data_IF_328174211945
#
_entry.id   IF_328174211945
#
_cell.length_a   1.000
_cell.length_b   1.000
_cell.length_c   1.000
_cell.angle_alpha   90.00
_cell.angle_beta   90.00
_cell.angle_gamma   90.00
#
_symmetry.space_group_name_H-M   'P 1'
#
loop_
_entity.id
_entity.type
_entity.pdbx_description
1 polymer ?
#
# COMPACT_ATOMS: atom_id res chain seq x y z
N UNK A 1 50.45 41.20 28.71
CA UNK A 1 49.72 40.70 27.21
C UNK A 1 49.70 38.93 27.37
N UNK A 2 49.60 38.41 28.17
CA UNK A 2 49.52 37.04 28.28
C UNK A 2 47.86 36.10 28.15
N UNK A 3 47.03 36.99 29.37
CA UNK A 3 45.61 36.68 29.16
C UNK A 3 44.61 36.40 28.06
N UNK A 4 45.16 37.74 26.89
CA UNK A 4 44.07 37.38 25.57
C UNK A 4 44.61 36.05 24.90
N UNK A 5 45.61 35.89 24.97
CA UNK A 5 46.00 34.47 24.01
C UNK A 5 45.85 32.99 24.84
N UNK A 6 45.22 32.93 25.84
CA UNK A 6 44.91 32.11 26.79
C UNK A 6 43.63 32.28 26.75
N UNK A 7 42.89 32.93 26.45
CA UNK A 7 41.07 33.36 25.79
C UNK A 7 41.15 32.55 24.75
N UNK A 8 41.94 32.79 23.71
CA UNK A 8 41.95 32.90 22.52
C UNK A 8 42.15 30.99 22.02
N UNK A 9 43.37 30.38 22.67
CA UNK A 9 43.63 28.98 22.83
C UNK A 9 42.43 28.90 23.48
N UNK A 10 41.87 28.88 24.90
CA UNK A 10 40.37 28.24 24.83
C UNK A 10 38.89 28.14 23.93
N UNK A 11 39.09 29.23 23.52
CA UNK A 11 37.53 29.38 22.55
C UNK A 11 38.20 28.08 20.93
N UNK A 12 39.19 28.23 20.98
CA UNK A 12 39.57 27.72 19.48
C UNK A 12 39.51 26.08 20.10
N UNK A 13 39.71 25.51 21.42
CA UNK A 13 39.98 24.32 21.48
C UNK A 13 38.42 23.82 22.00
N UNK A 14 37.24 24.90 22.15
CA UNK A 14 36.08 24.81 22.18
C UNK A 14 35.44 24.18 20.68
N UNK A 15 35.82 25.20 20.16
CA UNK A 15 35.33 25.24 18.68
C UNK A 15 35.56 23.83 17.98
N UNK A 16 37.41 22.78 18.24
CA UNK A 16 37.46 22.06 17.82
C UNK A 16 36.97 20.89 18.50
N UNK A 17 36.84 20.59 19.83
CA UNK A 17 35.29 19.65 20.59
C UNK A 17 34.22 19.63 20.17
N UNK A 18 33.64 21.35 19.55
CA UNK A 18 32.66 21.40 19.32
C UNK A 18 32.51 20.49 18.10
N UNK A 19 33.53 20.38 16.47
CA UNK A 19 33.51 20.16 15.64
C UNK A 19 34.02 18.50 15.77
N UNK A 20 34.58 18.42 16.27
CA UNK A 20 35.00 16.45 16.77
C UNK A 20 33.90 16.16 17.54
N UNK A 21 32.92 16.85 18.57
CA UNK A 21 31.20 15.66 18.65
C UNK A 21 30.45 15.81 17.40
N UNK A 22 30.25 16.94 16.56
CA UNK A 22 29.22 17.27 15.60
C UNK A 22 29.77 15.83 14.33
N UNK A 23 30.72 16.05 14.46
CA UNK A 23 31.43 14.72 13.25
C UNK A 23 31.01 13.48 13.79
N UNK A 24 31.14 13.24 15.09
CA UNK A 24 31.35 12.15 16.09
C UNK A 24 29.70 11.86 15.74
N UNK A 25 28.96 12.40 16.12
CA UNK A 25 27.59 12.29 16.24
C UNK A 25 26.78 12.34 14.78
N UNK A 26 27.43 13.15 13.87
CA UNK A 26 27.36 12.67 12.71
C UNK A 26 27.48 11.37 11.37
N UNK A 27 28.76 10.76 12.16
CA UNK A 27 28.69 9.38 11.59
C UNK A 27 28.05 8.53 12.40
N UNK A 28 28.10 8.65 13.51
CA UNK A 28 27.25 8.46 14.28
C UNK A 28 26.05 7.76 13.94
N UNK A 29 25.17 8.84 13.48
CA UNK A 29 24.14 8.82 13.00
C UNK A 29 23.64 8.16 11.59
N UNK A 30 24.69 8.57 10.91
CA UNK A 30 24.85 8.14 9.76
C UNK A 30 24.61 6.67 9.51
N UNK A 31 25.84 5.91 10.04
CA UNK A 31 25.61 4.90 10.25
C UNK A 31 25.02 3.65 11.06
N UNK A 32 24.25 4.25 11.78
CA UNK A 32 22.41 3.35 12.65
C UNK A 32 21.52 4.02 11.28
N UNK A 33 21.39 5.15 10.90
CA UNK A 33 20.41 5.03 8.99
C UNK A 33 20.55 4.19 8.51
N UNK A 34 22.26 3.48 8.14
CA UNK A 34 22.13 3.27 7.31
C UNK A 34 22.53 1.76 7.41
N UNK A 35 22.90 1.52 8.05
CA UNK A 35 22.87 -0.27 9.20
C UNK A 35 20.95 -0.49 8.72
N UNK A 36 19.96 0.54 9.00
CA UNK A 36 18.60 0.59 9.56
C UNK A 36 18.05 0.39 7.57
N UNK A 37 18.71 0.84 6.66
CA UNK A 37 18.13 0.99 5.36
C UNK A 37 18.54 -0.67 4.77
N UNK A 38 19.96 -0.88 4.77
CA UNK A 38 20.11 -2.17 4.49
C UNK A 38 20.14 -3.74 5.04
N UNK A 39 19.85 -3.32 6.61
CA UNK A 39 19.65 -4.70 6.98
C UNK A 39 17.64 -5.00 7.17
N UNK A 40 17.23 -4.02 5.95
CA UNK A 40 15.77 -4.75 5.52
C UNK A 40 14.91 -3.34 6.60
N UNK A 41 14.34 -2.72 5.85
CA UNK A 41 13.13 -2.00 6.08
C UNK A 41 12.19 -2.47 6.30
N UNK A 42 11.85 -3.50 6.02
CA UNK A 42 10.74 -3.94 6.62
C UNK A 42 10.96 -5.71 7.45
N UNK A 43 10.34 -5.11 8.57
CA UNK A 43 10.43 -5.79 9.97
C UNK A 43 9.39 -6.96 9.65
N UNK A 44 9.86 -8.34 9.87
CA UNK A 44 9.03 -9.62 9.56
C UNK A 44 7.98 -9.47 10.33
N UNK A 45 6.51 -8.86 8.83
CA UNK A 45 5.60 -8.61 9.28
C UNK A 45 4.66 -10.20 10.11
N UNK A 46 4.25 -10.23 11.14
CA UNK A 46 3.32 -11.42 11.37
C UNK A 46 2.15 -11.28 10.50
N UNK A 47 2.51 -12.11 9.48
CA UNK A 47 0.89 -11.94 8.43
C UNK A 47 0.13 -13.22 8.84
N UNK A 48 -0.92 -12.76 8.75
CA UNK A 48 -2.19 -14.22 9.16
C UNK A 48 -3.17 -13.81 7.73
N UNK A 49 -3.21 -15.54 7.30
CA UNK A 49 -3.78 -15.63 5.79
C UNK A 49 -4.69 -16.13 6.13
N UNK A 50 -6.23 -15.96 5.10
CA UNK A 50 -7.20 -16.81 4.95
C UNK A 50 -7.27 -18.19 4.29
N UNK A 51 -7.74 -19.09 4.95
CA UNK A 51 -8.03 -20.51 4.07
C UNK A 51 -8.67 -19.93 2.67
N UNK A 52 -8.11 -20.61 1.87
CA UNK A 52 -8.09 -20.59 0.20
C UNK A 52 -9.66 -20.74 0.03
N UNK A 53 -10.24 -20.00 -0.89
CA UNK A 53 -11.55 -20.07 -1.09
C UNK A 53 -11.81 -21.11 -2.33
N UNK A 54 -12.36 -22.04 -2.28
CA UNK A 54 -12.47 -23.01 -3.34
C UNK A 54 -13.98 -23.12 -3.68
N UNK A 55 -14.35 -23.17 -5.07
CA UNK A 55 -15.33 -23.32 -5.49
C UNK A 55 -15.35 -24.90 -6.53
N UNK A 56 -16.50 -25.74 -6.40
CA UNK A 56 -16.61 -26.73 -7.21
C UNK A 56 -18.10 -26.62 -7.75
N UNK A 57 -17.47 -27.69 -9.03
CA UNK A 57 -18.73 -27.96 -9.54
C UNK A 57 -19.87 -28.51 -8.85
N UNK A 58 -21.23 -28.04 -9.30
CA UNK A 58 -22.23 -28.40 -8.42
C UNK A 58 -22.47 -27.83 -7.02
N UNK A 59 -21.61 -27.41 -6.85
CA UNK A 59 -22.17 -26.41 -5.30
C UNK A 59 -23.07 -25.38 -5.16
N UNK A 60 -23.75 -25.47 -3.78
CA UNK A 60 -24.79 -24.57 -3.78
C UNK A 60 -24.16 -23.04 -3.15
N UNK A 61 -24.41 -22.11 -4.40
CA UNK A 61 -23.69 -21.18 -4.57
C UNK A 61 -24.35 -20.29 -5.29
N UNK A 62 -25.12 -18.86 -4.61
CA UNK A 62 -25.77 -17.99 -5.33
C UNK A 62 -24.38 -17.25 -6.34
N UNK A 63 -24.97 -16.32 -7.27
CA UNK A 63 -24.38 -15.41 -7.60
C UNK A 63 -23.71 -14.20 -7.05
N UNK A 64 -24.98 -13.67 -5.91
CA UNK A 64 -24.59 -12.50 -5.47
C UNK A 64 -23.66 -12.94 -3.83
N UNK A 65 -23.66 -14.21 -3.60
CA UNK A 65 -23.03 -14.71 -2.68
C UNK A 65 -21.46 -14.74 -2.88
N UNK A 66 -21.59 -15.18 -4.44
CA UNK A 66 -20.30 -15.02 -4.78
C UNK A 66 -19.59 -13.63 -4.95
N UNK A 67 -20.54 -13.14 -5.64
CA UNK A 67 -20.14 -11.26 -5.44
C UNK A 67 -19.85 -10.96 -4.24
N UNK A 68 -20.30 -10.86 -3.35
CA UNK A 68 -20.05 -10.61 -1.71
C UNK A 68 -18.55 -11.37 -1.32
N UNK A 69 -18.22 -12.65 -1.96
CA UNK A 69 -16.91 -13.52 -1.64
C UNK A 69 -15.99 -12.84 -2.35
N UNK A 70 -16.18 -12.19 -4.05
CA UNK A 70 -15.09 -11.42 -4.35
C UNK A 70 -14.80 -10.26 -3.68
N UNK A 71 -15.91 -8.87 -3.31
CA UNK A 71 -15.88 -8.02 -2.83
C UNK A 71 -14.86 -7.83 -1.65
N UNK A 72 -14.80 -9.15 -0.52
CA UNK A 72 -14.26 -9.58 0.61
C UNK A 72 -12.73 -9.24 0.63
N UNK A 73 -12.45 -9.67 -1.10
CA UNK A 73 -11.50 -9.73 -1.53
C UNK A 73 -10.48 -8.74 -2.46
N UNK A 74 -11.54 -7.63 -2.21
CA UNK A 74 -10.92 -6.23 -2.89
C UNK A 74 -11.23 -6.37 -4.44
N UNK A 75 -12.06 -7.50 -4.86
CA UNK A 75 -12.59 -7.18 -6.36
C UNK A 75 -13.37 -6.43 -5.97
N UNK A 76 -13.56 -5.06 -7.17
CA UNK A 76 -15.05 -4.26 -7.31
C UNK A 76 -15.80 -4.30 -8.52
N UNK A 77 -17.13 -4.48 -8.35
CA UNK A 77 -17.90 -4.84 -9.17
C UNK A 77 -17.79 -3.13 -10.08
N UNK A 78 -17.84 -4.01 -11.55
CA UNK A 78 -18.24 -3.24 -13.24
C UNK A 78 -19.56 -3.05 -13.62
N UNK A 79 -19.73 -2.49 -14.41
CA UNK A 79 -21.00 -2.61 -15.50
C UNK A 79 -20.65 -3.42 -16.44
N UNK A 80 -21.61 -4.22 -16.94
CA UNK A 80 -21.21 -4.75 -18.23
C UNK A 80 -20.43 -4.45 -19.17
N UNK A 81 -21.00 -3.48 -19.70
CA UNK A 81 -20.79 -2.26 -20.51
C UNK A 81 -19.28 -2.09 -20.60
N UNK A 82 -18.54 -2.39 -19.01
CA UNK A 82 -17.07 -1.66 -19.15
C UNK A 82 -16.17 -2.89 -19.68
N UNK A 83 -14.79 -2.57 -20.24
CA UNK A 83 -14.09 -3.63 -20.66
C UNK A 83 -13.39 -4.30 -19.34
N UNK A 84 -12.78 -5.69 -19.34
CA UNK A 84 -12.82 -6.59 -18.14
C UNK A 84 -11.27 -5.71 -17.95
N UNK A 85 -11.15 -5.58 -16.35
CA UNK A 85 -10.07 -5.32 -15.79
C UNK A 85 -9.61 -6.43 -14.74
N UNK A 86 -8.33 -6.39 -14.49
CA UNK A 86 -7.86 -7.19 -13.41
C UNK A 86 -8.27 -6.36 -12.23
N UNK A 87 -8.86 -7.39 -11.04
CA UNK A 87 -9.25 -7.23 -9.71
C UNK A 87 -10.39 -6.27 -10.11
N UNK A 88 -11.36 -6.70 -10.80
CA UNK A 88 -13.03 -6.49 -10.89
C UNK A 88 -13.19 -7.62 -11.29
N UNK A 89 -15.20 -7.54 -11.22
CA UNK A 89 -16.05 -8.95 -11.78
C UNK A 89 -17.23 -7.91 -12.33
N UNK A 90 -17.60 -8.79 -12.98
CA UNK A 90 -19.02 -8.83 -13.68
C UNK A 90 -20.04 -9.55 -13.97
N UNK A 91 -21.37 -9.07 -12.99
CA UNK A 91 -22.46 -9.97 -13.44
C UNK A 91 -23.20 -9.72 -14.77
N UNK A 92 -23.23 -11.24 -15.16
CA UNK A 92 -23.98 -11.01 -16.40
C UNK A 92 -25.51 -11.79 -16.21
N UNK A 93 -26.47 -11.44 -16.87
CA UNK A 93 -27.62 -11.77 -17.14
C UNK A 93 -27.87 -12.60 -18.15
N UNK A 94 -26.45 -13.38 -18.69
CA UNK A 94 -26.66 -14.29 -19.95
C UNK A 94 -25.46 -15.26 -19.91
N UNK A 95 -25.35 -16.50 -20.36
CA UNK A 95 -23.95 -16.92 -20.13
C UNK A 95 -22.83 -16.49 -20.84
N UNK A 96 -21.75 -15.66 -20.55
CA UNK A 96 -21.04 -15.17 -21.30
C UNK A 96 -19.43 -14.98 -20.64
N UNK A 97 -19.10 -16.32 -20.66
CA UNK A 97 -17.36 -16.50 -20.33
C UNK A 97 -16.82 -16.47 -21.55
N UNK A 98 -16.86 -15.20 -21.84
CA UNK A 98 -16.02 -15.38 -23.12
C UNK A 98 -16.83 -14.77 -24.48
N UNK A 99 -16.34 -14.67 -25.57
CA UNK A 99 -17.07 -14.44 -26.96
C UNK A 99 -17.79 -15.55 -27.40
N UNK A 100 -18.26 -16.33 -27.29
CA UNK A 100 -19.16 -17.08 -27.40
C UNK A 100 -19.73 -17.99 -26.19
N UNK A 101 -21.68 -18.06 -26.50
CA UNK A 101 -22.42 -18.25 -25.54
C UNK A 101 -22.24 -20.26 -25.88
N UNK A 102 -22.01 -20.58 -24.46
CA UNK A 102 -21.61 -21.82 -24.37
C UNK A 102 -22.69 -22.30 -24.11
N UNK A 103 -22.26 -23.88 -24.27
CA UNK A 103 -23.49 -25.04 -24.38
C UNK A 103 -23.40 -25.94 -23.42
N UNK A 104 -23.78 -26.57 -22.35
CA UNK A 104 -23.90 -27.37 -21.06
C UNK A 104 -23.27 -28.57 -21.91
N UNK A 105 -22.22 -28.96 -21.37
CA UNK A 105 -22.12 -31.04 -21.47
C UNK A 105 -22.94 -31.51 -21.42
N UNK A 106 -23.93 -32.41 -22.89
CA UNK A 106 -24.58 -33.10 -22.52
C UNK A 106 -25.92 -32.37 -23.06
N UNK A 107 -26.32 -31.28 -22.94
CA UNK A 107 -27.77 -30.56 -23.24
C UNK A 107 -27.14 -29.51 -24.80
N UNK A 108 -28.45 -29.39 -25.28
CA UNK A 108 -28.35 -28.51 -26.62
C UNK A 108 -29.19 -27.14 -26.04
N UNK A 109 -28.95 -27.39 -24.64
CA UNK A 109 -29.13 -25.66 -23.53
C UNK A 109 -28.26 -25.32 -23.44
N UNK A 110 -28.35 -23.95 -23.82
CA UNK A 110 -27.68 -22.55 -23.20
C UNK A 110 -28.32 -22.43 -21.84
N UNK A 111 -27.65 -22.97 -20.84
CA UNK A 111 -28.82 -23.17 -19.57
C UNK A 111 -27.63 -22.20 -18.36
N UNK A 112 -27.10 -20.96 -18.03
CA UNK A 112 -26.79 -20.45 -16.98
C UNK A 112 -28.12 -18.69 -17.16
N UNK A 113 -28.49 -18.80 -15.85
CA UNK A 113 -29.47 -17.66 -15.60
C UNK A 113 -28.41 -16.65 -15.59
N UNK A 114 -27.60 -16.89 -14.54
CA UNK A 114 -26.82 -15.93 -14.38
C UNK A 114 -25.23 -16.48 -14.30
N UNK A 115 -24.12 -15.07 -15.18
CA UNK A 115 -23.08 -15.68 -14.55
C UNK A 115 -22.27 -14.52 -13.93
N UNK A 116 -21.08 -15.01 -13.77
CA UNK A 116 -19.72 -14.25 -12.91
C UNK A 116 -18.89 -14.06 -13.46
N UNK A 117 -18.27 -13.14 -13.95
CA UNK A 117 -16.69 -13.29 -14.65
C UNK A 117 -15.45 -12.19 -13.92
N UNK A 118 -14.35 -12.49 -13.53
CA UNK A 118 -13.50 -11.68 -13.07
C UNK A 118 -12.49 -12.35 -14.23
N UNK A 119 -11.11 -11.05 -13.31
CA UNK A 119 -10.06 -11.06 -13.88
C UNK A 119 -8.81 -11.40 -12.85
N UNK A 120 -7.79 -12.34 -12.69
CA UNK A 120 -6.93 -12.21 -11.46
C UNK A 120 -6.24 -10.93 -11.41
N UNK A 121 -5.91 -10.59 -10.10
CA UNK A 121 -5.20 -9.30 -10.13
C UNK A 121 -3.75 -8.97 -10.73
N UNK A 122 -3.33 -10.30 -10.63
CA UNK A 122 -1.82 -10.27 -10.71
C UNK A 122 -1.58 -10.71 -12.17
N UNK A 123 -2.21 -11.83 -12.83
CA UNK A 123 -1.54 -11.89 -13.93
C UNK A 123 -2.70 -11.53 -14.90
N UNK A 124 -4.22 -11.37 -14.81
CA UNK A 124 -5.27 -11.03 -15.56
C UNK A 124 -6.03 -12.33 -15.83
N UNK A 125 -5.52 -13.27 -15.63
CA UNK A 125 -6.31 -14.27 -16.09
C UNK A 125 -7.37 -14.11 -15.90
N UNK A 126 -8.81 -14.26 -16.93
CA UNK A 126 -9.90 -14.58 -16.82
C UNK A 126 -10.36 -16.11 -16.09
N UNK A 127 -11.27 -15.66 -15.73
CA UNK A 127 -12.27 -16.67 -14.60
C UNK A 127 -13.77 -16.23 -14.79
N UNK A 128 -14.38 -17.43 -14.94
CA UNK A 128 -15.93 -17.37 -15.00
C UNK A 128 -16.72 -18.58 -14.90
N UNK A 129 -18.12 -18.03 -13.76
CA UNK A 129 -18.78 -19.17 -13.46
C UNK A 129 -20.05 -18.86 -13.71
N UNK A 130 -20.72 -19.92 -13.91
CA UNK A 130 -22.11 -20.01 -14.38
C UNK A 130 -22.69 -20.98 -13.22
N UNK A 131 -23.98 -19.85 -13.17
CA UNK A 131 -24.91 -20.28 -12.04
C UNK A 131 -26.53 -21.25 -12.77
N UNK A 132 -26.88 -21.71 -11.98
CA UNK A 132 -28.55 -22.13 -12.06
C UNK A 132 -29.22 -22.62 -10.94
N UNK A 133 -29.95 -22.29 -11.04
CA UNK A 133 -31.23 -22.86 -9.34
C UNK A 133 -30.12 -22.57 -8.07
N UNK A 134 -29.73 -21.35 -7.96
CA UNK A 134 -28.36 -21.05 -6.87
C UNK A 134 -27.04 -21.97 -6.73
N UNK A 135 -26.80 -22.97 -7.85
CA UNK A 135 -25.95 -24.19 -7.72
C UNK A 135 -25.16 -23.10 -8.73
N UNK A 136 -23.15 -23.45 -8.74
CA UNK A 136 -22.85 -23.78 -9.83
C UNK A 136 -22.77 -24.76 -10.68
N UNK A 137 -23.00 -24.59 -12.35
CA UNK A 137 -22.97 -25.49 -13.28
C UNK A 137 -21.88 -25.19 -14.35
N UNK A 138 -21.23 -24.78 -14.14
CA UNK A 138 -19.66 -24.32 -14.99
C UNK A 138 -18.71 -23.37 -14.07
N UNK A 139 -17.72 -24.08 -14.41
CA UNK A 139 -16.18 -23.02 -14.14
C UNK A 139 -15.20 -23.03 -14.90
N UNK A 140 -14.87 -21.94 -15.19
CA UNK A 140 -13.73 -21.64 -16.46
C UNK A 140 -12.60 -20.87 -16.02
N UNK A 141 -11.64 -21.35 -16.22
CA UNK A 141 -10.46 -20.28 -15.91
C UNK A 141 -9.56 -20.37 -17.61
N UNK A 142 -8.87 -19.17 -17.85
CA UNK A 142 -8.43 -19.08 -18.98
C UNK A 142 -9.11 -19.57 -20.47
N UNK A 143 -10.72 -19.42 -20.11
CA UNK A 143 -11.86 -19.83 -21.73
C UNK A 143 -11.70 -21.69 -21.35
N UNK A 144 -10.79 -22.33 -20.77
CA UNK A 144 -10.97 -24.11 -20.39
C UNK A 144 -11.60 -24.10 -19.17
N UNK A 145 -12.42 -25.03 -19.92
CA UNK A 145 -13.63 -25.51 -18.43
C UNK A 145 -12.69 -26.38 -17.33
N UNK A 146 -13.20 -25.91 -15.83
CA UNK A 146 -12.48 -27.07 -15.03
C UNK A 146 -13.30 -27.28 -13.96
N UNK A 147 -13.35 -28.08 -13.07
CA UNK A 147 -14.02 -28.59 -12.15
C UNK A 147 -14.19 -27.96 -10.87
N UNK A 148 -12.75 -27.37 -10.44
CA UNK A 148 -12.87 -26.78 -9.17
C UNK A 148 -11.49 -25.12 -9.63
N UNK A 149 -12.24 -24.28 -9.09
CA UNK A 149 -11.30 -23.37 -9.00
C UNK A 149 -11.00 -22.58 -7.30
N UNK A 150 -9.48 -22.62 -7.31
CA UNK A 150 -8.81 -22.25 -5.88
C UNK A 150 -8.47 -20.61 -5.92
N UNK A 151 -9.15 -19.68 -5.07
CA UNK A 151 -9.11 -18.13 -5.22
C UNK A 151 -7.20 -18.43 -4.23
N UNK A 152 -6.53 -17.31 -4.66
CA UNK A 152 -5.30 -17.37 -3.41
C UNK A 152 -5.99 -17.10 -2.35
N UNK A 153 -5.12 -17.38 -0.45
CA UNK A 153 -5.35 -16.44 0.24
C UNK A 153 -4.85 -15.43 0.47
N UNK A 154 -5.71 -14.29 1.02
CA UNK A 154 -5.55 -12.92 1.39
C UNK A 154 -5.00 -12.66 2.63
N UNK A 155 -4.10 -11.65 3.04
CA UNK A 155 -3.81 -11.00 4.58
C UNK A 155 -5.09 -10.57 4.90
N UNK A 156 -5.22 -11.55 5.95
CA UNK A 156 -6.85 -11.19 7.16
C UNK A 156 -6.01 -10.15 8.14
N UNK A 157 -5.07 -10.63 8.71
CA UNK A 157 -4.14 -9.57 9.86
C UNK A 157 -2.69 -9.53 9.69
N UNK A 158 -2.04 -8.00 9.98
CA UNK A 158 -0.68 -8.06 10.19
C UNK A 158 -0.61 -7.78 11.28
N UNK A 159 0.56 -7.78 12.50
CA UNK A 159 1.35 -7.57 13.38
C UNK A 159 2.38 -6.93 13.32
N UNK A 160 2.64 -6.01 14.10
CA UNK A 160 4.37 -5.17 14.16
C UNK A 160 4.18 -4.93 15.59
N UNK A 161 4.94 -5.66 16.13
CA UNK A 161 5.68 -5.22 17.92
C UNK A 161 4.07 -5.52 18.51
N UNK A 162 3.30 -6.56 18.52
CA UNK A 162 1.85 -6.32 19.17
C UNK A 162 0.51 -5.82 18.60
N UNK A 163 1.07 -4.28 17.61
CA UNK A 163 -0.05 -3.48 17.84
C UNK A 163 -0.35 -4.05 15.77
N UNK A 164 -1.57 -3.92 15.93
CA UNK A 164 -2.44 -4.38 14.25
C UNK A 164 -2.06 -3.49 13.67
N UNK A 165 -1.25 -3.79 12.56
CA UNK A 165 -0.83 -2.79 11.28
C UNK A 165 -1.20 -3.35 9.82
N UNK A 166 -1.59 -2.64 9.00
CA UNK A 166 -1.62 -3.08 7.38
C UNK A 166 -1.05 -2.34 6.73
N UNK A 167 0.02 -2.91 6.15
CA UNK A 167 1.11 -2.40 5.11
C UNK A 167 1.10 -3.72 4.01
N UNK A 168 0.97 -2.89 2.85
CA UNK A 168 1.82 -3.54 1.72
C UNK A 168 2.84 -2.67 0.97
N UNK A 169 3.98 -3.67 0.93
CA UNK A 169 5.30 -3.03 0.00
C UNK A 169 5.16 -3.34 -0.92
N UNK A 170 4.94 -1.72 -2.17
CA UNK A 170 5.02 -2.13 -3.14
C UNK A 170 6.49 -1.16 -3.87
N UNK A 171 6.83 -1.14 -4.99
CA UNK A 171 8.49 -1.18 -4.92
C UNK A 171 7.68 0.55 -6.01
N UNK A 172 8.10 1.53 -6.08
CA UNK A 172 7.91 2.54 -6.46
C UNK A 172 7.52 2.72 -8.14
N UNK A 173 7.86 2.09 -8.66
CA UNK A 173 6.92 1.64 -10.12
C UNK A 173 5.64 1.49 -10.21
N UNK A 174 4.95 0.25 -9.21
CA UNK A 174 3.72 0.14 -9.25
C UNK A 174 2.59 1.32 -8.54
N UNK A 175 2.61 2.20 -8.27
CA UNK A 175 2.65 3.74 -8.06
C UNK A 175 2.03 4.23 -9.22
N UNK A 176 0.71 4.55 -9.37
CA UNK A 176 0.34 5.43 -10.44
C UNK A 176 0.94 6.83 -10.50
N UNK A 177 1.60 7.58 -11.74
CA UNK A 177 2.23 8.45 -11.51
C UNK A 177 1.78 9.85 -11.46
N UNK A 178 0.38 9.94 -11.11
CA UNK A 178 -0.28 11.30 -10.46
C UNK A 178 -0.41 11.19 -8.65
N UNK A 179 -0.20 9.39 -8.64
CA UNK A 179 -0.69 9.47 -7.03
C UNK A 179 0.83 10.31 -6.85
N UNK A 180 1.92 9.58 -7.31
CA UNK A 180 3.22 10.04 -6.70
C UNK A 180 3.47 11.18 -6.95
N UNK A 181 2.99 12.19 -7.86
CA UNK A 181 3.26 13.35 -8.45
C UNK A 181 2.61 14.10 -6.76
N UNK A 182 1.13 14.08 -7.00
CA UNK A 182 0.51 14.38 -5.74
C UNK A 182 0.94 14.68 -4.22
N UNK A 183 1.22 13.56 -4.10
CA UNK A 183 2.08 13.73 -2.70
C UNK A 183 3.58 14.49 -2.52
N UNK A 184 4.45 14.31 -3.99
CA UNK A 184 5.46 15.14 -4.11
C UNK A 184 4.86 16.81 -3.86
N UNK A 185 3.97 17.05 -4.51
CA UNK A 185 2.99 18.42 -4.49
C UNK A 185 2.45 19.36 -3.42
N UNK A 186 1.90 18.11 -2.52
CA UNK A 186 1.61 18.35 -1.69
C UNK A 186 1.83 18.53 0.18
N UNK A 187 3.31 17.64 -0.10
CA UNK A 187 3.93 17.41 1.06
C UNK A 187 5.65 17.96 1.27
N UNK A 188 5.89 17.26 -0.49
CA UNK A 188 7.28 18.21 -0.48
C UNK A 188 7.76 18.77 -2.08
N UNK A 189 7.51 19.99 -2.70
CA UNK A 189 7.30 19.83 -3.91
C UNK A 189 8.23 20.27 -4.34
N UNK A 190 9.36 20.46 -3.71
CA UNK A 190 11.67 20.16 -4.15
C UNK A 190 12.16 19.15 -3.78
N UNK A 191 11.01 18.25 -3.29
CA UNK A 191 11.72 16.75 -2.89
C UNK A 191 12.95 16.20 -3.82
N UNK A 192 12.80 16.20 -4.88
CA UNK A 192 14.21 15.76 -5.66
C UNK A 192 15.17 16.82 -5.85
N UNK A 193 15.17 17.94 -5.55
CA UNK A 193 16.53 19.36 -5.29
C UNK A 193 16.64 19.51 -4.35
N UNK A 194 16.51 19.00 -3.28
CA UNK A 194 17.14 19.31 -1.77
C UNK A 194 17.49 18.15 -1.04
N UNK A 195 18.80 18.16 -0.67
CA UNK A 195 19.10 17.01 0.07
C UNK A 195 18.62 16.58 1.46
N UNK A 196 17.19 16.05 1.49
CA UNK A 196 16.51 15.74 2.64
C UNK A 196 16.01 16.90 3.34
N UNK A 197 16.45 18.54 3.42
CA UNK A 197 16.46 19.39 4.14
C UNK A 197 15.57 20.60 3.32
N UNK A 198 14.38 20.99 3.41
CA UNK A 198 14.53 22.37 2.37
C UNK A 198 14.44 23.57 3.21
N UNK A 199 15.61 24.35 3.03
CA UNK A 199 15.53 25.69 3.54
C UNK A 199 14.84 27.12 3.23
N UNK A 200 14.17 26.54 1.88
CA UNK A 200 13.12 27.83 1.64
C UNK A 200 12.07 27.20 1.96
N UNK A 201 11.99 25.96 2.02
CA UNK A 201 10.35 25.97 2.47
C UNK A 201 10.32 26.12 3.99
N UNK A 202 11.52 26.05 4.97
CA UNK A 202 11.01 26.26 6.38
C UNK A 202 11.11 27.72 6.43
N UNK A 203 12.28 28.73 5.95
CA UNK A 203 11.75 30.16 5.38
C UNK A 203 10.37 30.88 5.21
N UNK A 204 9.58 30.37 4.02
CA UNK A 204 8.34 30.72 3.50
C UNK A 204 7.50 30.26 4.47
N UNK A 205 6.98 28.88 5.34
CA UNK A 205 6.55 28.57 6.18
C UNK A 205 6.73 29.76 7.05
N UNK A 206 7.90 30.14 8.12
CA UNK A 206 7.80 31.19 8.85
C UNK A 206 7.15 32.13 8.78
N UNK A 207 7.82 32.40 7.49
CA UNK A 207 7.21 33.83 7.01
C UNK A 207 5.52 34.06 6.91
N UNK A 208 5.07 32.89 6.00
CA UNK A 208 3.33 33.04 6.25
C UNK A 208 2.74 32.68 7.36
N UNK A 209 3.53 31.75 8.46
CA UNK A 209 2.56 31.88 9.51
C UNK A 209 2.92 32.81 10.15
N UNK A 210 4.16 33.34 10.77
CA UNK A 210 3.97 35.33 11.31
C UNK A 210 3.10 35.94 10.59
N UNK A 211 3.14 35.70 9.59
CA UNK A 211 2.14 36.93 8.65
C UNK A 211 0.42 36.44 9.12
N UNK A 212 0.40 35.56 9.20
CA UNK A 212 -0.86 34.97 9.55
C UNK A 212 -1.31 34.93 10.87
N UNK A 213 -0.27 35.00 11.65
CA UNK A 213 -0.29 35.26 13.35
C UNK A 213 -0.80 33.43 13.68
N UNK A 214 -0.44 32.82 12.56
CA UNK A 214 -1.14 30.99 12.95
C UNK A 214 -0.22 30.33 12.63
N UNK A 215 -0.14 29.08 12.67
CA UNK A 215 0.62 28.17 12.32
C UNK A 215 -0.34 27.78 10.79
N UNK A 216 -0.41 27.82 9.61
CA UNK A 216 -0.42 28.05 8.41
C UNK A 216 -0.18 26.85 7.78
N UNK A 217 1.41 27.10 7.45
CA UNK A 217 2.15 26.00 6.24
C UNK A 217 3.08 25.27 7.38
N UNK A 218 3.63 24.06 6.83
CA UNK A 218 4.43 23.34 7.49
C UNK A 218 5.90 23.87 6.66
N UNK A 219 7.16 23.42 6.98
CA UNK A 219 8.31 23.34 6.09
C UNK A 219 8.86 21.79 6.14
N UNK A 220 7.95 20.78 6.40
CA UNK A 220 8.85 19.47 6.81
C UNK A 220 8.90 18.94 5.34
N UNK A 221 9.83 18.57 5.44
CA UNK A 221 10.37 17.62 4.11
C UNK A 221 9.52 15.83 3.86
N UNK A 222 9.84 15.15 3.13
CA UNK A 222 9.65 13.91 3.03
C UNK A 222 10.77 12.56 3.72
N UNK A 223 11.83 13.97 3.92
CA UNK A 223 12.93 12.87 4.42
C UNK A 223 12.88 12.99 6.01
N UNK A 224 12.49 14.16 6.55
CA UNK A 224 11.85 14.53 7.88
C UNK A 224 10.99 13.87 8.50
N UNK A 225 9.89 13.28 7.69
CA UNK A 225 8.73 12.73 8.09
C UNK A 225 8.68 11.34 8.30
N UNK A 226 10.02 10.71 7.27
CA UNK A 226 10.82 9.14 7.50
C UNK A 226 11.11 9.50 8.90
N UNK A 227 12.38 9.84 8.95
CA UNK A 227 13.02 10.24 10.09
C UNK A 227 12.06 10.31 10.96
N UNK A 228 11.29 10.65 11.60
CA UNK A 228 10.37 11.19 12.55
C UNK A 228 9.36 9.73 12.76
N UNK A 229 8.99 8.85 11.63
CA UNK A 229 8.39 7.99 11.39
C UNK A 229 8.66 6.58 11.93
N UNK A 230 10.30 6.22 11.75
CA UNK A 230 11.02 5.40 11.65
C UNK A 230 11.36 5.54 13.44
N UNK A 231 12.15 6.36 13.37
CA UNK A 231 13.18 6.10 14.32
C UNK A 231 12.65 6.84 15.81
N UNK A 232 12.23 7.89 15.69
CA UNK A 232 10.77 8.59 16.84
C UNK A 232 9.71 7.45 17.34
N UNK A 233 9.47 6.81 18.18
CA UNK A 233 8.51 6.48 18.78
C UNK A 233 7.21 7.34 18.78
N UNK A 234 6.25 6.74 18.14
CA UNK A 234 5.23 7.44 18.59
C UNK A 234 4.59 7.63 20.43
N UNK A 235 5.09 7.21 20.97
CA UNK A 235 5.02 7.01 22.42
C UNK A 235 4.34 8.57 23.05
N UNK A 236 2.84 8.65 22.63
CA UNK A 236 1.27 9.25 23.01
C UNK A 236 1.59 8.51 24.18
N UNK A 237 2.13 9.64 25.73
CA UNK A 237 2.00 8.97 26.77
C UNK A 237 0.43 8.95 26.90
N UNK A 238 -0.52 7.89 27.07
CA UNK A 238 -1.66 7.88 27.16
C UNK A 238 -2.09 7.89 28.95
N UNK A 239 -0.70 8.09 29.28
CA UNK A 239 -0.84 8.73 30.96
C UNK A 239 -1.32 10.52 31.29
N UNK A 240 -2.39 10.82 30.10
CA UNK A 240 -3.15 11.72 30.35
C UNK A 240 -4.12 11.67 29.70
N UNK A 241 -5.02 11.27 30.12
CA UNK A 241 -6.64 10.51 29.83
C UNK A 241 -7.20 10.25 31.14
N UNK A 242 -6.42 9.94 32.47
CA UNK A 242 -6.71 9.67 33.50
C UNK A 242 -5.57 10.56 34.45
#
# INVERSE_FOLDING_TARGET
MTKKNSLLVFFLLLILIGGFTVSWLFLHLNQKINNSLETGWHRPLVEYYTAPEKILLGMALSPREWGKKLQQRYYIPLSPTDPPRPGYFVYHKYPSCGEKKWKIQGSNQASTEHSLSWQDENTGAPFCVGFQNNKIVSLHKNHKEVELISLKPFVFAQYENGEPILKQFKPLNEFPFYCLQSVLTAEDHQFITHEGISLKSIIRAIGRNLKAGRLLEGGSTISQHLIKNKFFSKKKSVWRKF
#
